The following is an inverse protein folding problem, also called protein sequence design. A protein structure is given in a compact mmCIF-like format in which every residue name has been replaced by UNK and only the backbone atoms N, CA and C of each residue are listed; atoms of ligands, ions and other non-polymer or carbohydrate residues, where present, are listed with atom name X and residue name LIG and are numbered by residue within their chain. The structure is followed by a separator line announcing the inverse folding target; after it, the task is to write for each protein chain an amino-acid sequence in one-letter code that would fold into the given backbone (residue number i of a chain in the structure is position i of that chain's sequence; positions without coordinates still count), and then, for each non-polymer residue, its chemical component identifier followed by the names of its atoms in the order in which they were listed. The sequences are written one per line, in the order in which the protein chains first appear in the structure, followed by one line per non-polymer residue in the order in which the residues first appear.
data_IF_232895595126
#
_entry.id   IF_232895595126
#
_cell.length_a   1.000
_cell.length_b   1.000
_cell.length_c   1.000
_cell.angle_alpha   90.00
_cell.angle_beta   90.00
_cell.angle_gamma   90.00
#
_symmetry.space_group_name_H-M   'P 1'
#
loop_
_entity.id
_entity.type
_entity.pdbx_description
1 polymer ?
#
# COMPACT_ATOMS: atom_id res chain seq x y z
N UNK A 1 -14.49 -11.69 15.15
CA UNK A 1 -13.21 -12.27 16.06
C UNK A 1 -12.45 -10.81 15.64
N UNK A 2 -11.91 -10.48 16.87
CA UNK A 2 -11.04 -9.35 17.65
C UNK A 2 -9.44 -10.09 17.27
N UNK A 3 -8.81 -9.36 16.43
CA UNK A 3 -7.48 -9.15 16.41
C UNK A 3 -6.73 -8.38 17.44
N UNK A 4 -6.58 -7.78 18.55
CA UNK A 4 -5.85 -6.89 19.07
C UNK A 4 -4.36 -6.88 19.00
N UNK A 5 -3.32 -5.55 18.59
CA UNK A 5 -2.47 -5.36 18.66
C UNK A 5 -1.79 -4.03 19.74
N UNK A 6 -1.44 -3.95 20.41
CA UNK A 6 -0.61 -3.24 21.75
C UNK A 6 -0.26 -1.58 21.25
N UNK A 7 -0.37 -0.39 21.73
CA UNK A 7 0.09 0.51 21.82
C UNK A 7 1.37 0.74 20.78
N UNK A 8 1.61 1.81 20.35
CA UNK A 8 2.61 2.69 19.80
C UNK A 8 1.97 4.49 19.44
N UNK A 9 2.29 4.96 20.21
CA UNK A 9 2.13 6.62 19.72
C UNK A 9 2.28 6.75 18.44
N UNK A 10 1.31 7.32 17.85
CA UNK A 10 1.87 7.51 15.95
C UNK A 10 -0.13 7.10 15.38
N UNK A 11 0.15 8.37 14.43
CA UNK A 11 -1.28 8.00 13.73
C UNK A 11 -1.45 6.62 13.19
N UNK A 12 -2.84 6.05 13.34
CA UNK A 12 -3.21 4.76 13.50
C UNK A 12 -2.52 3.29 12.31
N UNK A 13 -2.11 2.83 12.19
CA UNK A 13 -1.99 1.77 11.54
C UNK A 13 -2.99 1.66 10.38
N UNK A 14 -3.04 1.46 9.10
CA UNK A 14 -4.51 1.25 8.59
C UNK A 14 -3.99 0.01 7.95
N UNK A 15 -4.56 -0.83 8.49
CA UNK A 15 -4.39 -2.39 8.11
C UNK A 15 -3.51 -2.58 6.74
N UNK A 16 -2.95 -2.96 6.61
CA UNK A 16 -2.23 -3.44 5.00
C UNK A 16 -3.22 -3.54 3.76
N UNK A 17 -3.91 -4.50 4.43
CA UNK A 17 -4.56 -5.40 3.36
C UNK A 17 -5.52 -4.47 2.35
N UNK A 18 -6.58 -3.75 2.43
CA UNK A 18 -6.85 -2.42 1.51
C UNK A 18 -6.08 -2.32 0.89
N UNK A 19 -4.64 -1.72 1.25
CA UNK A 19 -3.87 -1.51 0.11
C UNK A 19 -3.51 -2.29 -1.01
N UNK A 20 -3.09 -3.05 -0.26
CA UNK A 20 -2.26 -4.26 -0.75
C UNK A 20 -3.92 -4.92 -1.84
N UNK A 21 -4.89 -4.94 -1.86
CA UNK A 21 -6.11 -5.53 -2.38
C UNK A 21 -6.13 -4.19 -4.18
N UNK A 22 -6.06 -2.87 -3.02
CA UNK A 22 -6.39 -1.68 -4.14
C UNK A 22 -5.11 -1.79 -5.41
N UNK A 23 -3.84 -2.04 -4.95
CA UNK A 23 -2.82 -2.27 -5.81
C UNK A 23 -3.18 -3.27 -6.62
N UNK A 24 -3.69 -4.64 -6.13
CA UNK A 24 -4.22 -5.58 -7.00
C UNK A 24 -5.01 -5.52 -7.92
N UNK A 25 -6.00 -4.60 -7.95
CA UNK A 25 -7.26 -4.48 -8.68
C UNK A 25 -6.34 -3.22 -9.34
N UNK A 26 -5.21 -2.30 -9.27
CA UNK A 26 -4.52 -1.28 -10.31
C UNK A 26 -4.47 -2.49 -11.50
N UNK A 27 -3.65 -3.37 -10.83
CA UNK A 27 -2.62 -4.11 -11.53
C UNK A 27 -3.31 -4.81 -12.38
N UNK A 28 -4.14 -5.32 -12.10
CA UNK A 28 -5.54 -6.22 -12.84
C UNK A 28 -5.89 -5.69 -14.01
N UNK A 29 -6.79 -4.62 -13.49
CA UNK A 29 -7.51 -3.87 -14.74
C UNK A 29 -6.87 -2.97 -15.44
N UNK A 30 -5.65 -2.70 -15.16
CA UNK A 30 -4.62 -1.81 -15.87
C UNK A 30 -5.15 -0.26 -15.84
N UNK A 31 -6.63 0.19 -15.39
CA UNK A 31 -6.89 1.30 -15.22
C UNK A 31 -5.69 2.36 -14.37
N UNK A 32 -5.61 3.73 -14.79
CA UNK A 32 -4.87 4.60 -13.71
C UNK A 32 -5.37 4.75 -12.41
N UNK A 33 -4.54 5.21 -11.68
CA UNK A 33 -4.41 4.74 -9.83
C UNK A 33 -5.91 6.45 -9.31
N UNK A 34 -5.89 7.12 -10.83
CA UNK A 34 -7.30 8.11 -10.46
C UNK A 34 -8.30 7.76 -10.28
N UNK A 35 -9.03 6.31 -10.99
CA UNK A 35 -10.08 5.46 -11.55
C UNK A 35 -10.43 4.66 -10.42
N UNK A 36 -9.77 4.47 -9.11
CA UNK A 36 -10.11 3.92 -8.23
C UNK A 36 -11.00 3.60 -7.81
N UNK A 37 -12.25 2.79 -7.20
CA UNK A 37 -13.46 3.08 -6.28
C UNK A 37 -13.10 2.94 -5.19
N UNK A 38 -14.08 4.32 -4.82
CA UNK A 38 -14.18 5.21 -3.44
C UNK A 38 -14.01 4.01 -2.35
N UNK A 39 -14.51 2.51 -2.43
CA UNK A 39 -14.45 1.58 -1.36
C UNK A 39 -12.83 1.30 -1.03
N UNK A 40 -12.25 1.68 -1.96
CA UNK A 40 -10.74 1.45 -1.81
C UNK A 40 -10.15 2.92 -0.83
N UNK A 41 -9.16 2.48 -0.03
CA UNK A 41 -8.15 3.40 0.58
C UNK A 41 -8.02 4.73 -0.64
N UNK A 42 -7.73 5.96 -0.43
CA UNK A 42 -7.50 7.03 -1.25
C UNK A 42 -6.17 6.73 -2.08
N UNK A 43 -6.78 7.22 -3.27
CA UNK A 43 -5.56 6.69 -4.70
C UNK A 43 -4.08 7.10 -4.43
N UNK A 44 -4.01 8.22 -3.72
CA UNK A 44 -3.09 8.81 -3.58
C UNK A 44 -1.83 8.25 -2.50
N UNK A 45 -2.26 7.83 -1.48
CA UNK A 45 -1.73 7.21 -0.19
C UNK A 45 -1.45 5.59 -1.04
N UNK A 46 -2.49 4.87 -1.66
CA UNK A 46 -1.93 4.02 -2.31
C UNK A 46 -0.61 3.66 -3.52
N UNK A 47 -0.96 4.48 -4.42
CA UNK A 47 0.45 5.14 -5.14
C UNK A 47 1.81 5.18 -4.34
N UNK A 48 1.50 6.50 -3.20
CA UNK A 48 2.91 6.32 -2.39
C UNK A 48 3.23 5.47 -1.67
N UNK A 49 2.42 4.39 -1.36
CA UNK A 49 3.09 3.38 -0.44
C UNK A 49 3.85 2.23 -1.58
N UNK A 50 2.83 2.10 -2.94
CA UNK A 50 3.93 1.25 -4.17
C UNK A 50 4.99 2.08 -4.45
N UNK A 51 4.89 2.76 -4.70
CA UNK A 51 6.29 3.75 -4.97
C UNK A 51 7.17 3.38 -3.93
N UNK A 52 7.07 3.72 -2.69
CA UNK A 52 7.97 3.42 -1.28
C UNK A 52 8.37 1.70 -1.17
N UNK A 53 7.46 1.45 -1.97
CA UNK A 53 7.85 -0.53 -2.09
C UNK A 53 8.75 -1.10 -3.06
N UNK A 54 8.55 -0.62 -4.54
CA UNK A 54 9.11 -0.03 -5.78
C UNK A 54 10.84 0.34 -5.13
N UNK A 55 10.85 1.80 -4.51
CA UNK A 55 12.21 2.31 -4.26
C UNK A 55 12.62 1.38 -3.44
N UNK A 56 12.55 0.61 -2.57
CA UNK A 56 12.83 -0.28 -1.47
C UNK A 56 13.31 -1.28 -1.77
N UNK A 57 12.33 -2.39 -2.77
CA UNK A 57 12.80 -3.26 -3.58
C UNK A 57 14.19 -3.02 -4.83
N UNK A 58 13.93 -2.13 -5.40
CA UNK A 58 15.48 -1.53 -5.55
C UNK A 58 16.83 -1.66 -5.50
N UNK A 59 16.37 -0.52 -4.13
CA UNK A 59 17.79 -0.35 -3.38
C UNK A 59 18.24 -1.82 -2.58
N UNK A 60 17.06 -2.73 -2.35
CA UNK A 60 17.59 -4.20 -1.46
C UNK A 60 18.41 -4.94 -2.78
N UNK A 61 18.16 -4.76 -4.33
CA UNK A 61 18.89 -5.18 -5.21
C UNK A 61 20.15 -4.81 -5.47
N UNK A 62 20.73 -3.43 -4.92
CA UNK A 62 21.89 -2.41 -5.28
C UNK A 62 22.76 -2.62 -3.79
N UNK A 63 22.07 -2.49 -2.91
CA UNK A 63 22.48 -2.95 -1.53
C UNK A 63 23.14 -4.47 -1.52
N UNK A 64 23.40 -5.00 -2.35
CA UNK A 64 24.32 -6.28 -1.99
C UNK A 64 25.53 -6.80 -3.17
N UNK A 65 26.23 -5.65 -3.39
CA UNK A 65 27.79 -5.45 -4.11
C UNK A 65 28.62 -4.91 -2.63
#
# INVERSE_FOLDING_TARGET
MKSGRRSSRGRPWHADRPFVVAMMWTARTGSPWRDLPERYPNWRSVHTRWRRWVRQALWARFSRC
#
